data_IF_336830705299
#
_entry.id   IF_336830705299
#
_cell.length_a   1.000
_cell.length_b   1.000
_cell.length_c   1.000
_cell.angle_alpha   90.00
_cell.angle_beta   90.00
_cell.angle_gamma   90.00
#
_symmetry.space_group_name_H-M   'P 1'
#
loop_
_entity.id
_entity.type
_entity.pdbx_description
1 polymer ?
#
# COMPACT_ATOMS: atom_id res chain seq x y z
N UNK A 1 2.22 -0.44 -10.30
CA UNK A 1 1.00 0.07 -9.93
C UNK A 1 -0.14 0.24 -10.78
N UNK A 2 -1.42 0.83 -10.85
CA UNK A 2 -2.50 0.96 -11.59
C UNK A 2 -1.91 2.21 -12.57
N UNK A 3 -1.56 3.06 -11.85
CA UNK A 3 -0.69 4.22 -12.84
C UNK A 3 0.27 3.98 -14.09
N UNK A 4 0.83 2.83 -13.29
CA UNK A 4 1.97 2.69 -14.42
C UNK A 4 1.17 1.57 -16.20
N UNK A 5 -0.10 1.41 -15.77
CA UNK A 5 -0.88 0.40 -17.33
C UNK A 5 -1.72 1.53 -17.30
N UNK A 6 -1.98 2.63 -16.72
CA UNK A 6 -3.03 3.74 -17.65
C UNK A 6 -2.06 4.07 -19.26
N UNK A 7 -2.55 3.89 -20.24
CA UNK A 7 -2.42 4.31 -21.33
C UNK A 7 -3.40 5.39 -21.74
N UNK A 8 -4.31 5.65 -21.49
CA UNK A 8 -5.56 6.21 -22.38
C UNK A 8 -6.63 6.96 -20.90
N UNK A 9 -7.24 7.53 -20.90
CA UNK A 9 -8.54 8.23 -20.11
C UNK A 9 -9.12 8.68 -20.60
N UNK A 10 -10.64 8.23 -20.65
CA UNK A 10 -11.67 9.16 -21.18
C UNK A 10 -12.68 9.38 -19.95
N UNK A 11 -13.01 10.79 -19.64
CA UNK A 11 -13.44 11.48 -18.80
C UNK A 11 -14.33 12.63 -18.94
N UNK A 12 -15.27 12.67 -18.09
CA UNK A 12 -16.16 13.93 -17.94
C UNK A 12 -15.94 14.75 -16.80
N UNK A 13 -15.87 16.14 -17.44
CA UNK A 13 -15.67 17.31 -16.60
C UNK A 13 -16.35 17.79 -15.87
N UNK A 14 -16.68 19.01 -15.07
CA UNK A 14 -17.84 18.97 -14.06
C UNK A 14 -18.45 19.95 -14.81
N UNK A 15 -18.27 20.48 -16.21
CA UNK A 15 -19.15 21.00 -17.09
C UNK A 15 -20.24 20.56 -18.07
N UNK A 16 -19.57 19.00 -17.93
CA UNK A 16 -20.60 17.57 -18.88
C UNK A 16 -18.99 17.63 -19.95
N UNK A 17 -18.20 18.55 -20.29
CA UNK A 17 -16.97 18.17 -21.33
C UNK A 17 -16.42 16.83 -21.48
N UNK A 18 -16.43 16.41 -22.55
CA UNK A 18 -16.17 14.97 -22.76
C UNK A 18 -14.49 15.29 -23.10
N UNK A 19 -13.41 14.71 -22.14
CA UNK A 19 -12.17 14.79 -22.30
C UNK A 19 -11.92 12.97 -23.48
N UNK A 20 -11.99 13.33 -24.40
CA UNK A 20 -11.77 11.48 -25.82
C UNK A 20 -10.79 11.16 -24.92
N UNK A 21 -10.62 10.06 -24.76
CA UNK A 21 -9.92 8.62 -24.46
C UNK A 21 -8.32 9.14 -25.27
N UNK A 22 -7.05 9.45 -24.93
CA UNK A 22 -5.73 9.47 -25.63
C UNK A 22 -5.83 7.87 -26.21
N UNK A 23 -5.01 7.61 -27.33
CA UNK A 23 -4.89 6.53 -27.86
C UNK A 23 -4.10 5.33 -27.54
N UNK A 24 -4.44 4.16 -28.24
CA UNK A 24 -3.80 2.71 -27.73
C UNK A 24 -1.86 3.26 -27.81
N UNK A 25 -1.80 4.36 -28.16
CA UNK A 25 0.17 4.28 -28.23
C UNK A 25 0.97 4.30 -27.16
N UNK A 26 1.87 3.59 -27.06
CA UNK A 26 2.89 3.51 -26.15
C UNK A 26 3.77 4.75 -25.58
N UNK A 27 3.88 5.71 -26.68
CA UNK A 27 4.33 6.99 -26.54
C UNK A 27 3.78 7.72 -27.45
N UNK A 28 3.59 9.04 -26.59
CA UNK A 28 2.42 9.96 -26.98
C UNK A 28 3.39 11.63 -26.19
N UNK A 29 3.88 12.26 -26.47
CA UNK A 29 4.48 13.43 -25.86
C UNK A 29 3.67 14.96 -26.36
N UNK A 30 2.67 14.72 -26.63
CA UNK A 30 1.89 15.82 -27.65
C UNK A 30 1.24 17.12 -26.67
N UNK A 31 1.81 17.10 -25.91
CA UNK A 31 1.25 17.98 -24.22
C UNK A 31 1.19 17.18 -22.89
N UNK A 32 0.54 18.05 -22.31
CA UNK A 32 0.40 17.30 -20.60
C UNK A 32 -0.32 16.01 -20.24
N UNK A 33 0.34 15.09 -19.97
CA UNK A 33 -0.52 14.15 -19.62
C UNK A 33 -1.47 13.85 -18.71
N UNK A 34 -2.68 14.32 -19.36
CA UNK A 34 -4.33 14.48 -18.41
C UNK A 34 -4.02 12.91 -17.85
N UNK A 35 -4.42 11.32 -18.06
CA UNK A 35 -4.22 10.66 -17.61
C UNK A 35 -3.57 10.57 -16.11
N UNK A 36 -2.11 10.83 -16.20
CA UNK A 36 -1.51 10.80 -14.92
C UNK A 36 -2.17 11.71 -14.07
N UNK A 37 -2.44 12.95 -14.47
CA UNK A 37 -3.20 13.82 -13.64
C UNK A 37 -4.85 13.99 -12.71
N UNK A 38 -5.50 12.64 -14.11
CA UNK A 38 -6.70 11.95 -13.58
C UNK A 38 -6.59 10.91 -12.15
N UNK A 39 -5.52 10.22 -12.81
CA UNK A 39 -5.11 8.72 -11.92
C UNK A 39 -4.80 9.58 -10.44
N UNK A 40 -5.42 8.32 -9.34
CA UNK A 40 -5.64 9.70 -7.72
C UNK A 40 -5.76 10.23 -7.95
N UNK A 41 -7.04 11.14 -8.73
CA UNK A 41 -7.48 12.57 -8.12
C UNK A 41 -8.80 12.03 -7.52
N UNK A 42 -8.58 10.56 -7.14
CA UNK A 42 -10.28 10.78 -6.37
C UNK A 42 -11.71 10.67 -6.75
N UNK A 43 -12.02 11.44 -8.60
CA UNK A 43 -13.01 11.83 -8.77
C UNK A 43 -13.10 13.44 -8.13
N UNK A 44 -12.06 13.98 -8.08
CA UNK A 44 -12.23 15.82 -7.54
C UNK A 44 -12.15 16.26 -8.97
N UNK A 45 -11.34 15.60 -9.97
CA UNK A 45 -10.66 16.52 -11.14
C UNK A 45 -11.75 16.02 -11.99
N UNK A 46 -12.36 15.05 -12.56
CA UNK A 46 -13.28 14.34 -13.20
C UNK A 46 -14.06 13.06 -13.04
N UNK A 47 -15.25 12.69 -13.78
CA UNK A 47 -15.66 11.31 -13.83
C UNK A 47 -15.12 10.27 -14.71
N UNK A 48 -14.61 10.25 -14.60
CA UNK A 48 -13.81 8.51 -15.54
C UNK A 48 -14.98 7.59 -15.54
N UNK A 49 -14.98 7.51 -17.18
CA UNK A 49 -15.71 6.56 -17.94
C UNK A 49 -15.25 5.72 -18.66
N UNK A 50 -14.26 5.67 -19.23
CA UNK A 50 -13.30 4.54 -19.92
C UNK A 50 -11.58 4.76 -19.33
N UNK A 51 -10.90 3.82 -19.54
CA UNK A 51 -9.66 3.47 -19.57
C UNK A 51 -9.29 2.53 -20.32
N UNK A 52 -7.80 3.03 -20.95
CA UNK A 52 -6.82 1.44 -21.88
C UNK A 52 -5.92 1.57 -20.77
N UNK A 53 -5.85 0.10 -20.52
CA UNK A 53 -4.55 -0.07 -20.31
C UNK A 53 -3.29 -1.11 -20.93
N UNK A 54 -2.55 -0.99 -20.31
CA UNK A 54 -0.96 -1.80 -20.67
C UNK A 54 -1.52 -3.27 -20.36
N UNK A 55 -1.63 -3.98 -21.02
CA UNK A 55 -1.78 -5.90 -20.21
C UNK A 55 -0.37 -6.09 -20.47
N UNK A 56 0.11 -7.24 -19.79
CA UNK A 56 0.71 -7.90 -20.06
C UNK A 56 1.03 -9.47 -20.24
N UNK A 57 2.12 -10.18 -20.81
CA UNK A 57 2.01 -11.51 -21.57
C UNK A 57 1.33 -12.38 -20.44
N UNK A 58 0.64 -13.12 -20.41
CA UNK A 58 0.43 -14.36 -19.45
C UNK A 58 1.63 -14.96 -19.01
N UNK A 59 1.85 -15.02 -17.78
CA UNK A 59 2.81 -16.23 -16.81
C UNK A 59 2.62 -17.45 -17.75
N UNK A 60 3.60 -18.31 -18.10
CA UNK A 60 4.04 -19.84 -18.96
C UNK A 60 4.17 -20.79 -17.40
N UNK A 61 4.27 -20.11 -16.03
CA UNK A 61 4.90 -20.97 -15.37
C UNK A 61 4.77 -19.98 -13.73
N UNK A 62 4.90 -20.09 -12.55
CA UNK A 62 4.53 -19.19 -11.50
C UNK A 62 5.34 -20.66 -10.31
N UNK A 63 6.20 -19.61 -9.47
CA UNK A 63 6.60 -20.68 -8.42
C UNK A 63 6.51 -19.24 -7.26
N UNK A 64 5.94 -20.06 -5.98
CA UNK A 64 6.16 -19.50 -4.75
C UNK A 64 6.87 -20.34 -3.71
N UNK A 65 7.12 -19.46 -2.85
CA UNK A 65 7.83 -19.88 -1.41
C UNK A 65 7.39 -19.18 -0.23
N UNK A 66 7.46 -19.66 1.10
CA UNK A 66 7.33 -19.16 2.17
C UNK A 66 8.14 -18.99 3.17
N UNK A 67 8.66 -18.28 3.42
CA UNK A 67 10.02 -18.37 4.80
C UNK A 67 9.72 -17.73 5.82
N UNK A 68 10.04 -18.42 6.74
CA UNK A 68 10.07 -17.93 7.88
C UNK A 68 11.42 -17.12 8.71
N UNK A 69 11.37 -16.50 8.91
CA UNK A 69 12.34 -14.84 9.38
C UNK A 69 12.10 -14.73 10.60
N UNK A 70 13.33 -14.23 10.99
CA UNK A 70 13.55 -13.23 12.58
C UNK A 70 12.96 -11.64 12.38
N UNK A 71 13.07 -11.25 10.99
CA UNK A 71 12.70 -9.63 11.17
C UNK A 71 12.47 -9.19 9.88
N UNK A 72 12.26 -7.76 9.26
CA UNK A 72 11.78 -6.87 8.54
C UNK A 72 13.17 -6.84 7.30
N UNK A 73 14.54 -6.77 8.46
CA UNK A 73 15.78 -6.82 7.51
C UNK A 73 16.17 -7.74 6.87
N UNK A 74 16.00 -9.04 7.47
CA UNK A 74 15.84 -10.20 7.07
C UNK A 74 15.41 -10.47 5.63
N UNK A 75 14.21 -10.03 5.67
CA UNK A 75 12.86 -10.14 4.53
C UNK A 75 13.44 -9.48 3.29
N UNK A 76 14.35 -8.00 3.57
CA UNK A 76 14.53 -7.13 2.46
C UNK A 76 15.56 -7.62 2.25
N UNK A 77 16.93 -8.31 2.68
CA UNK A 77 17.73 -9.00 2.24
C UNK A 77 17.50 -10.50 1.34
N UNK A 78 16.76 -10.87 1.67
CA UNK A 78 16.25 -12.42 1.15
C UNK A 78 15.32 -11.52 -0.57
N UNK A 79 14.79 -10.35 -0.11
CA UNK A 79 14.37 -9.66 -1.61
C UNK A 79 14.94 -9.63 -2.39
N UNK A 80 16.49 -8.63 -2.14
CA UNK A 80 17.44 -8.45 -3.07
C UNK A 80 18.31 -9.80 -3.78
N UNK A 81 18.26 -10.79 -2.64
CA UNK A 81 19.13 -12.05 -3.00
C UNK A 81 18.04 -12.33 -4.23
N UNK A 82 16.67 -12.63 -3.82
CA UNK A 82 15.51 -13.36 -4.89
C UNK A 82 15.66 -12.40 -6.40
N UNK A 83 15.40 -10.61 -6.24
CA UNK A 83 15.97 -9.86 -7.20
C UNK A 83 17.53 -10.26 -8.28
N UNK A 84 18.38 -10.23 -7.11
CA UNK A 84 19.68 -10.70 -8.12
C UNK A 84 19.77 -12.20 -8.90
N UNK A 85 18.89 -13.13 -8.21
CA UNK A 85 19.06 -14.31 -8.86
C UNK A 85 17.52 -14.66 -9.42
N UNK A 86 16.48 -14.32 -9.98
CA UNK A 86 15.65 -14.18 -11.01
C UNK A 86 14.93 -12.97 -11.42
N UNK A 87 15.79 -11.66 -11.38
CA UNK A 87 15.61 -10.32 -11.90
C UNK A 87 14.07 -10.09 -11.64
N UNK A 88 13.51 -9.88 -12.71
CA UNK A 88 11.92 -9.14 -12.92
C UNK A 88 11.32 -9.91 -13.04
N UNK A 89 11.61 -11.37 -12.98
CA UNK A 89 10.65 -12.08 -12.46
C UNK A 89 10.03 -12.26 -11.24
N UNK A 90 10.88 -11.74 -10.24
CA UNK A 90 10.22 -11.84 -8.60
C UNK A 90 8.52 -10.65 -9.10
N UNK A 91 7.79 -11.44 -8.73
CA UNK A 91 6.37 -10.60 -9.14
C UNK A 91 5.47 -10.42 -7.31
N UNK A 92 5.75 -10.82 -6.67
CA UNK A 92 5.35 -10.61 -5.40
C UNK A 92 6.31 -10.81 -4.25
N UNK A 93 6.66 -9.85 -3.06
CA UNK A 93 7.11 -10.30 -2.04
C UNK A 93 6.13 -9.64 -0.66
N UNK A 94 5.52 -10.52 0.16
CA UNK A 94 4.75 -10.25 1.01
C UNK A 94 5.51 -10.38 2.67
N UNK A 95 5.38 -9.28 3.20
CA UNK A 95 5.81 -9.54 4.84
C UNK A 95 4.23 -10.04 5.28
N UNK A 96 4.54 -10.68 6.45
CA UNK A 96 3.65 -10.93 7.68
C UNK A 96 4.22 -11.08 8.85
N UNK A 97 3.95 -10.71 9.98
CA UNK A 97 4.41 -10.80 11.11
C UNK A 97 3.41 -12.09 11.82
N UNK A 98 4.19 -11.92 12.72
CA UNK A 98 3.48 -13.63 13.43
C UNK A 98 2.02 -13.32 14.44
N UNK A 99 2.37 -11.90 14.85
CA UNK A 99 0.66 -11.85 15.57
C UNK A 99 -0.48 -11.39 13.99
N UNK A 100 0.20 -10.99 12.87
CA UNK A 100 -0.66 -10.86 12.02
C UNK A 100 -1.36 -12.36 11.61
N UNK A 101 -0.52 -13.67 11.84
CA UNK A 101 -0.80 -14.77 11.04
C UNK A 101 -1.64 -15.67 12.13
N UNK A 102 -0.92 -15.25 13.50
CA UNK A 102 -1.44 -15.94 15.01
C UNK A 102 -2.98 -15.51 14.93
N UNK A 103 -3.32 -13.95 14.64
CA UNK A 103 -4.61 -13.46 14.59
C UNK A 103 -5.25 -14.10 13.73
N UNK A 104 -5.17 -14.34 12.22
CA UNK A 104 -5.91 -15.07 11.54
C UNK A 104 -5.90 -16.34 11.28
N UNK A 105 -5.39 -17.49 12.15
CA UNK A 105 -5.22 -18.81 12.56
C UNK A 105 -6.18 -18.69 14.07
N UNK A 106 -6.30 -17.75 14.98
CA UNK A 106 -7.38 -17.99 15.90
C UNK A 106 -8.15 -17.43 15.85
N UNK A 107 -8.94 -16.72 14.14
CA UNK A 107 -9.89 -16.82 13.80
C UNK A 107 -10.52 -18.01 12.72
N UNK A 108 -9.63 -19.00 12.55
CA UNK A 108 -10.03 -20.17 12.08
C UNK A 108 -9.85 -19.60 10.24
N UNK A 109 -9.21 -18.53 9.98
CA UNK A 109 -8.92 -18.26 8.46
C UNK A 109 -7.87 -18.63 7.94
N UNK A 110 -6.90 -18.83 8.37
CA UNK A 110 -5.54 -19.16 7.54
C UNK A 110 -4.37 -20.17 8.81
N UNK A 111 -3.46 -20.65 8.31
CA UNK A 111 -3.15 -21.74 9.14
C UNK A 111 -1.41 -21.40 8.54
N UNK A 112 -0.47 -21.09 8.97
CA UNK A 112 1.19 -21.08 9.37
C UNK A 112 1.56 -22.60 8.60
N UNK A 113 1.82 -23.17 7.40
CA UNK A 113 2.60 -24.17 6.72
C UNK A 113 3.81 -24.40 7.47
N UNK A 114 3.99 -24.13 8.46
CA UNK A 114 5.72 -24.54 8.94
C UNK A 114 5.52 -25.25 10.26
N UNK A 115 6.75 -25.71 10.22
CA UNK A 115 7.40 -26.48 11.70
C UNK A 115 7.62 -25.60 12.68
N UNK A 116 7.79 -24.41 12.37
CA UNK A 116 8.30 -23.83 13.15
C UNK A 116 7.61 -22.56 13.59
N UNK A 117 7.65 -21.65 14.39
CA UNK A 117 7.28 -20.56 15.00
C UNK A 117 7.65 -18.82 14.69
N UNK A 118 8.04 -18.59 13.74
CA UNK A 118 8.86 -17.35 13.41
C UNK A 118 8.41 -16.34 13.21
N UNK A 119 9.04 -15.35 13.89
CA UNK A 119 8.23 -14.04 13.89
C UNK A 119 8.39 -13.26 13.10
N UNK A 120 8.22 -13.29 11.99
CA UNK A 120 8.22 -12.98 10.31
C UNK A 120 8.37 -14.19 9.51
N UNK A 121 7.52 -14.15 8.47
CA UNK A 121 7.06 -14.35 7.50
C UNK A 121 7.47 -13.38 5.86
N UNK A 122 7.88 -13.96 4.96
CA UNK A 122 7.59 -13.84 3.72
C UNK A 122 7.28 -14.67 2.58
N UNK A 123 6.51 -14.47 1.77
CA UNK A 123 5.93 -15.26 0.70
C UNK A 123 6.58 -14.57 -0.15
N UNK A 124 7.24 -15.16 -1.30
CA UNK A 124 7.81 -14.29 -2.59
C UNK A 124 6.76 -14.98 -3.52
N UNK A 125 6.84 -14.58 -4.54
CA UNK A 125 6.03 -15.06 -6.21
C UNK A 125 7.27 -14.67 -7.04
N UNK A 126 7.35 -15.38 -7.49
CA UNK A 126 8.28 -15.23 -9.12
C UNK A 126 7.82 -16.36 -10.51
N UNK A 127 7.45 -15.49 -11.41
CA UNK A 127 6.49 -15.78 -12.71
C UNK A 127 7.12 -15.87 -14.15
N UNK A 128 7.03 -16.77 -14.86
CA UNK A 128 8.43 -16.88 -16.00
C UNK A 128 6.94 -16.58 -16.97
N UNK A 129 7.69 -15.74 -18.01
CA UNK A 129 6.92 -15.39 -19.31
C UNK A 129 7.78 -15.69 -20.36
N UNK A 130 9.36 -15.48 -20.39
CA UNK A 130 10.13 -15.87 -21.50
C UNK A 130 10.21 -17.42 -21.62
N UNK A 131 10.20 -17.89 -22.45
CA UNK A 131 10.61 -19.59 -22.98
C UNK A 131 12.17 -19.73 -22.76
N UNK A 132 13.04 -19.02 -22.11
CA UNK A 132 13.89 -19.09 -22.14
C UNK A 132 15.05 -18.74 -21.12
N UNK A 133 14.07 -18.54 -20.21
CA UNK A 133 14.21 -18.05 -18.67
C UNK A 133 14.33 -19.93 -17.88
N UNK A 134 14.78 -20.13 -16.96
CA UNK A 134 15.00 -21.39 -16.06
C UNK A 134 14.28 -20.96 -15.19
N UNK A 135 12.94 -20.71 -14.55
CA UNK A 135 12.38 -20.35 -13.51
C UNK A 135 12.38 -21.25 -12.32
N UNK A 136 12.52 -22.97 -12.53
CA UNK A 136 12.98 -23.58 -11.88
C UNK A 136 14.01 -23.65 -11.28
N UNK A 137 15.08 -23.54 -11.91
CA UNK A 137 16.36 -23.71 -11.79
C UNK A 137 16.72 -22.45 -10.79
N UNK A 138 16.19 -21.23 -11.04
CA UNK A 138 16.68 -20.00 -10.88
C UNK A 138 15.99 -19.67 -9.01
N UNK A 139 15.05 -20.51 -9.16
CA UNK A 139 13.99 -20.82 -7.57
C UNK A 139 14.82 -21.46 -6.68
N UNK A 140 15.16 -22.87 -7.43
CA UNK A 140 16.33 -24.06 -6.64
C UNK A 140 17.40 -22.98 -6.07
N UNK A 141 18.29 -22.11 -6.61
CA UNK A 141 18.98 -21.39 -6.29
C UNK A 141 19.07 -20.25 -5.42
N UNK A 142 17.54 -20.06 -5.27
CA UNK A 142 17.23 -18.64 -4.50
C UNK A 142 16.68 -19.92 -3.09
N UNK A 143 16.64 -20.56 -2.84
CA UNK A 143 16.48 -21.57 -1.81
C UNK A 143 17.58 -22.20 -1.29
N UNK A 144 18.45 -22.37 -1.92
CA UNK A 144 19.73 -22.87 -1.27
C UNK A 144 20.61 -21.88 -1.12
N UNK A 145 20.87 -20.57 -1.75
CA UNK A 145 21.39 -19.88 -0.97
C UNK A 145 20.49 -19.05 0.24
N UNK A 146 19.11 -18.95 0.50
CA UNK A 146 18.51 -18.27 1.53
C UNK A 146 19.05 -19.27 2.42
N UNK A 147 19.14 -20.35 2.60
CA UNK A 147 19.63 -21.37 3.67
C UNK A 147 20.91 -20.82 4.04
N UNK A 148 21.96 -21.24 3.17
CA UNK A 148 23.08 -21.56 3.31
C UNK A 148 23.94 -20.13 3.77
N UNK A 149 23.30 -18.46 3.52
CA UNK A 149 23.38 -17.74 3.68
C UNK A 149 22.43 -16.99 5.44
N UNK A 150 21.93 -18.05 5.90
CA UNK A 150 21.13 -17.71 7.14
C UNK A 150 20.23 -16.91 6.89
N UNK A 151 19.22 -16.41 5.29
CA UNK A 151 18.51 -15.63 5.25
C UNK A 151 17.05 -16.23 5.92
N UNK A 152 16.91 -17.35 5.95
CA UNK A 152 15.46 -18.08 6.15
C UNK A 152 16.08 -18.81 7.51
N UNK A 153 15.42 -19.55 8.15
CA UNK A 153 15.20 -20.37 9.34
C UNK A 153 14.72 -21.37 9.31
N UNK A 154 13.63 -21.69 8.28
CA UNK A 154 12.61 -22.49 7.87
C UNK A 154 11.91 -22.17 6.69
N UNK A 155 11.46 -22.90 5.78
CA UNK A 155 10.69 -22.51 4.77
C UNK A 155 9.75 -23.39 3.86
N UNK A 156 8.54 -22.92 3.36
CA UNK A 156 8.14 -24.00 2.73
C UNK A 156 7.48 -23.24 0.94
N UNK A 157 8.36 -24.61 -0.25
CA UNK A 157 7.83 -24.19 -1.43
C UNK A 157 7.26 -24.98 -1.54
N UNK A 158 6.08 -24.41 -2.57
CA UNK A 158 4.83 -24.95 -3.37
C UNK A 158 5.20 -25.61 -4.70
N UNK A 159 5.19 -27.18 -4.62
CA UNK A 159 5.70 -28.05 -5.49
C UNK A 159 4.27 -28.47 -6.11
N UNK A 160 3.20 -27.48 -6.10
CA UNK A 160 1.71 -27.33 -6.90
C UNK A 160 0.91 -26.34 -7.15
N UNK A 161 0.20 -26.21 -7.94
CA UNK A 161 -0.62 -24.73 -8.22
C UNK A 161 -1.44 -24.75 -6.81
N UNK A 162 -2.07 -26.00 -6.12
CA UNK A 162 -2.72 -25.73 -4.83
C UNK A 162 -2.16 -25.53 -3.40
N UNK A 163 -0.85 -25.75 -3.90
CA UNK A 163 0.22 -25.42 -2.57
C UNK A 163 0.51 -24.08 -2.78
N UNK A 164 0.40 -23.33 -4.09
CA UNK A 164 0.53 -21.87 -4.21
C UNK A 164 -0.44 -20.70 -3.84
N UNK A 165 -1.29 -21.63 -4.49
CA UNK A 165 -2.66 -20.74 -4.14
C UNK A 165 -2.89 -21.04 -2.19
N UNK A 166 -2.58 -22.25 -1.78
CA UNK A 166 -2.64 -22.49 -0.11
C UNK A 166 -1.72 -21.50 0.30
N UNK A 167 -0.52 -21.14 -0.32
CA UNK A 167 0.45 -19.74 0.15
C UNK A 167 -0.31 -18.50 0.21
N UNK A 168 -0.76 -18.27 -0.69
CA UNK A 168 -1.41 -16.97 -0.68
C UNK A 168 -2.93 -16.94 0.29
N UNK A 169 -3.76 -18.09 0.58
CA UNK A 169 -4.61 -17.66 1.16
C UNK A 169 -3.93 -17.72 2.58
N UNK A 170 -3.18 -18.07 2.61
CA UNK A 170 -2.66 -17.30 4.02
C UNK A 170 -2.26 -15.91 4.38
N UNK A 171 -1.88 -15.45 2.75
CA UNK A 171 -1.58 -13.65 3.23
C UNK A 171 -2.80 -13.33 3.13
N UNK A 172 -3.58 -13.48 2.11
CA UNK A 172 -5.00 -12.88 1.92
C UNK A 172 -6.04 -12.96 3.11
N UNK A 173 -5.80 -14.35 4.01
CA UNK A 173 -6.55 -14.86 5.11
C UNK A 173 -6.41 -13.81 6.28
N UNK A 174 -5.06 -12.98 6.01
CA UNK A 174 -4.80 -12.50 7.19
C UNK A 174 -5.44 -10.84 6.94
N UNK A 175 -5.94 -10.61 6.10
CA UNK A 175 -6.44 -9.51 5.62
C UNK A 175 -8.11 -9.54 6.03
N UNK A 176 -8.68 -10.56 5.60
CA UNK A 176 -10.30 -11.29 5.77
C UNK A 176 -10.27 -11.75 7.43
N UNK A 177 -9.67 -11.80 7.85
CA UNK A 177 -9.52 -11.82 9.44
C UNK A 177 -9.43 -10.81 9.98
N UNK A 178 -9.34 -9.55 9.83
CA UNK A 178 -8.94 -8.62 10.02
C UNK A 178 -10.69 -7.57 9.60
N UNK A 179 -11.04 -8.44 8.70
CA UNK A 179 -12.51 -8.12 8.61
C UNK A 179 -13.53 -8.33 8.90
N UNK A 180 -13.31 -9.28 9.73
CA UNK A 180 -14.40 -10.77 10.45
C UNK A 180 -14.09 -10.03 12.10
N UNK A 181 -13.09 -9.60 12.48
CA UNK A 181 -13.16 -8.97 14.15
C UNK A 181 -14.31 -8.10 14.15
N UNK A 182 -14.95 -8.37 15.32
CA UNK A 182 -15.59 -7.54 15.66
C UNK A 182 -15.66 -7.04 16.75
N UNK A 183 -14.60 -6.10 16.76
CA UNK A 183 -14.01 -5.23 18.32
C UNK A 183 -13.54 -3.83 17.28
N UNK A 184 -13.21 -3.35 17.90
CA UNK A 184 -12.25 -2.12 17.71
C UNK A 184 -11.03 -2.28 16.75
N UNK A 185 -10.18 -2.01 15.64
CA UNK A 185 -9.38 -2.19 15.15
C UNK A 185 -8.45 -0.83 14.28
N UNK A 186 -7.86 -0.52 15.01
CA UNK A 186 -6.59 0.67 13.83
C UNK A 186 -6.17 0.29 13.25
N UNK A 187 -6.50 1.06 11.61
CA UNK A 187 -5.89 0.29 10.54
C UNK A 187 -5.51 1.93 9.35
N UNK A 188 -3.76 1.35 9.74
CA UNK A 188 -3.28 2.47 8.29
C UNK A 188 -2.33 1.54 7.63
N UNK A 189 -2.08 3.04 6.40
CA UNK A 189 -1.56 1.87 5.42
C UNK A 189 -0.42 3.15 4.78
N UNK A 190 0.77 2.63 5.25
CA UNK A 190 1.78 3.67 5.35
C UNK A 190 2.94 2.63 4.12
N UNK A 191 3.87 3.99 3.42
CA UNK A 191 4.65 3.48 3.04
C UNK A 191 5.82 4.22 3.58
N UNK A 192 7.44 3.66 3.60
CA UNK A 192 8.36 4.02 3.56
C UNK A 192 9.90 3.47 2.99
N UNK A 193 10.69 4.19 2.73
CA UNK A 193 11.94 3.77 1.84
C UNK A 193 12.14 2.43 2.39
N UNK A 194 12.96 1.37 1.48
CA UNK A 194 12.75 -0.14 1.45
C UNK A 194 13.56 0.00 2.92
N UNK A 195 15.06 0.39 3.05
CA UNK A 195 15.72 0.51 4.23
C UNK A 195 15.31 0.43 5.09
N UNK A 196 14.11 1.54 5.42
CA UNK A 196 13.44 2.25 6.04
C UNK A 196 12.46 1.26 6.73
N UNK A 197 12.06 0.25 6.72
CA UNK A 197 11.10 -1.02 6.86
C UNK A 197 10.96 -0.94 8.53
N UNK A 198 12.69 -1.72 8.66
CA UNK A 198 12.72 -2.55 9.78
C UNK A 198 12.70 -1.35 10.87
N UNK A 199 13.23 -0.01 10.86
CA UNK A 199 12.76 1.32 11.89
C UNK A 199 11.62 1.38 11.96
N UNK A 200 10.59 1.68 10.73
CA UNK A 200 9.08 1.69 11.06
C UNK A 200 8.27 0.69 11.81
N UNK A 201 8.60 -0.59 11.39
CA UNK A 201 7.75 -1.41 12.34
C UNK A 201 8.73 -1.48 13.61
N UNK A 202 9.96 -1.38 13.81
CA UNK A 202 10.42 -1.38 15.57
C UNK A 202 9.95 -0.17 16.23
N UNK A 203 9.68 0.94 15.58
CA UNK A 203 8.67 1.95 16.09
C UNK A 203 7.46 2.01 16.37
N UNK A 204 7.10 1.37 15.51
CA UNK A 204 5.73 1.33 15.56
C UNK A 204 5.06 0.38 17.21
N UNK A 205 5.95 -0.80 16.97
CA UNK A 205 6.31 -1.57 17.84
C UNK A 205 6.14 -1.36 19.45
N UNK A 206 7.11 -0.50 19.62
CA UNK A 206 7.64 0.50 20.31
C UNK A 206 6.70 1.34 21.15
N UNK A 207 5.92 2.15 20.45
CA UNK A 207 4.70 2.60 20.67
C UNK A 207 4.01 1.90 21.06
N UNK A 208 3.54 1.09 20.26
CA UNK A 208 1.92 0.26 20.74
C UNK A 208 2.23 -0.57 22.26
N UNK A 209 3.66 -1.04 22.36
CA UNK A 209 3.79 -1.29 23.52
C UNK A 209 3.94 0.07 24.91
N UNK A 210 4.10 0.92 24.56
CA UNK A 210 4.28 1.53 25.63
C UNK A 210 2.89 2.36 26.03
N UNK A 211 1.92 1.82 25.52
CA UNK A 211 0.39 2.32 25.81
C UNK A 211 0.36 1.31 26.54
N UNK A 212 0.73 -0.10 26.72
CA UNK A 212 -0.11 -0.77 27.61
C UNK A 212 -1.04 -1.35 26.78
N UNK A 213 -2.03 -2.18 28.37
CA UNK A 213 -3.48 -2.47 27.77
C UNK A 213 -3.56 -3.72 26.94
N UNK A 214 -2.07 -4.60 26.51
CA UNK A 214 -2.00 -5.26 25.71
C UNK A 214 -2.73 -5.43 24.58
N UNK A 215 -2.57 -4.47 24.07
CA UNK A 215 -2.61 -4.09 22.34
C UNK A 215 -1.31 -4.80 21.69
N UNK A 216 -1.85 -5.33 20.40
CA UNK A 216 -0.93 -6.13 19.73
C UNK A 216 -1.10 -5.47 18.26
N UNK A 217 0.42 -4.69 18.05
CA UNK A 217 0.30 -4.63 16.53
C UNK A 217 0.79 -5.79 15.60
N UNK A 218 -0.10 -5.52 14.52
CA UNK A 218 -0.21 -6.49 13.61
C UNK A 218 0.10 -6.25 12.13
N UNK A 219 1.58 -6.37 11.43
CA UNK A 219 2.08 -6.11 10.30
C UNK A 219 1.81 -7.23 9.23
N UNK A 220 1.23 -6.89 8.10
CA UNK A 220 1.83 -7.19 6.75
C UNK A 220 1.80 -6.43 5.47
N UNK A 221 2.25 -6.86 4.52
CA UNK A 221 2.36 -5.33 3.51
C UNK A 221 3.51 -5.87 1.88
N UNK A 222 2.92 -5.12 1.23
CA UNK A 222 3.99 -5.13 0.09
C UNK A 222 5.64 -4.73 0.38
N UNK A 223 6.50 -5.42 0.92
CA UNK A 223 7.79 -5.42 1.32
C UNK A 223 8.70 -4.48 -0.08
N UNK A 224 8.08 -5.15 -1.00
CA UNK A 224 8.82 -4.90 -2.52
C UNK A 224 8.87 -3.08 -2.71
N UNK A 225 7.88 -2.55 -2.39
CA UNK A 225 7.62 -1.23 -2.24
C UNK A 225 7.38 -0.75 -1.27
N UNK A 226 7.94 -0.90 0.08
CA UNK A 226 7.82 -0.81 1.23
C UNK A 226 6.55 -0.22 1.94
N UNK A 227 5.33 -0.60 1.54
CA UNK A 227 4.07 -0.40 2.15
C UNK A 227 3.95 -1.58 3.21
N UNK A 228 3.58 -1.06 4.17
CA UNK A 228 3.09 -1.45 5.46
C UNK A 228 1.53 -1.50 5.67
N UNK A 229 0.85 -2.12 5.71
CA UNK A 229 -0.36 -2.26 6.44
C UNK A 229 -0.02 -2.37 8.34
N UNK A 230 -0.62 -1.44 8.75
CA UNK A 230 -0.52 -1.63 10.20
C UNK A 230 -1.80 -1.20 11.06
N UNK A 231 -2.12 -2.60 11.62
CA UNK A 231 -3.03 -3.03 12.02
C UNK A 231 -2.72 -2.72 13.99
N UNK A 232 -3.75 -2.09 14.68
CA UNK A 232 -3.74 -2.06 16.01
C UNK A 232 -5.12 -2.87 16.79
N UNK A 233 -4.79 -3.84 17.53
CA UNK A 233 -6.16 -4.13 18.15
C UNK A 233 -6.24 -4.78 19.77
N UNK A 234 -6.69 -4.07 20.46
CA UNK A 234 -7.23 -4.92 21.98
C UNK A 234 -7.06 -6.19 21.92
N UNK A 235 -6.74 -7.11 22.86
CA UNK A 235 -6.87 -8.29 23.28
C UNK A 235 -7.74 -8.91 22.81
N UNK A 236 -8.78 -8.51 23.05
CA UNK A 236 -10.19 -9.28 22.59
C UNK A 236 -11.35 -7.78 22.08
N UNK A 237 -12.52 -8.86 21.67
CA UNK A 237 -13.36 -7.98 20.75
C UNK A 237 -14.05 -6.66 21.66
N UNK A 238 -14.39 -7.23 22.89
CA UNK A 238 -15.02 -6.46 23.51
C UNK A 238 -14.61 -5.16 24.13
N UNK A 239 -12.90 -5.16 24.19
CA UNK A 239 -11.80 -4.34 24.64
C UNK A 239 -12.08 -3.46 24.38
N UNK A 240 -11.84 -1.54 24.69
CA UNK A 240 -11.54 -0.50 24.20
C UNK A 240 -10.77 -0.33 23.48
N UNK A 241 -10.29 0.33 22.34
CA UNK A 241 -9.16 0.96 21.98
C UNK A 241 -8.81 2.69 22.04
N UNK A 242 -8.76 3.04 23.44
CA UNK A 242 -8.35 4.19 23.94
C UNK A 242 -7.63 4.92 22.96
N UNK A 243 -7.49 6.64 22.53
CA UNK A 243 -6.90 7.36 21.40
C UNK A 243 -6.14 6.67 20.57
N UNK A 244 -7.42 6.60 19.62
CA UNK A 244 -7.09 5.50 18.18
C UNK A 244 -6.74 6.84 17.53
N UNK A 245 -6.87 8.32 17.56
CA UNK A 245 -6.82 9.02 16.54
C UNK A 245 -5.62 9.94 16.91
N UNK A 246 -4.90 9.61 18.02
CA UNK A 246 -3.76 9.57 18.64
C UNK A 246 -2.13 9.04 18.19
N UNK A 247 -3.18 7.54 18.18
CA UNK A 247 -2.39 6.40 17.96
C UNK A 247 -2.27 6.25 16.13
N UNK A 248 -2.88 6.82 15.65
CA UNK A 248 -2.87 6.58 14.39
C UNK A 248 -2.00 7.90 13.92
N UNK A 249 -2.16 8.46 14.10
CA UNK A 249 -1.18 10.01 13.92
C UNK A 249 -0.04 10.03 14.66
N UNK A 250 0.48 9.50 15.57
CA UNK A 250 1.68 8.51 16.02
C UNK A 250 2.25 7.89 14.90
N UNK A 251 1.88 6.90 14.60
CA UNK A 251 2.26 5.75 13.75
C UNK A 251 2.50 6.73 12.10
N UNK A 252 1.40 7.39 11.58
CA UNK A 252 1.39 8.66 10.43
C UNK A 252 3.21 9.43 10.72
N UNK A 253 3.40 9.92 12.45
CA UNK A 253 4.39 10.44 12.29
C UNK A 253 5.55 9.98 11.82
N UNK A 254 5.78 8.67 12.78
CA UNK A 254 7.08 7.73 12.48
C UNK A 254 7.24 7.65 10.88
N UNK A 255 6.16 6.65 10.55
CA UNK A 255 6.39 7.05 8.79
C UNK A 255 6.65 8.27 7.84
N UNK A 256 6.43 8.98 8.36
CA UNK A 256 6.55 10.63 7.93
C UNK A 256 7.90 10.97 8.27
N UNK A 257 8.60 10.90 9.53
CA UNK A 257 9.70 10.77 9.73
C UNK A 257 11.36 10.07 9.14
N UNK A 258 10.18 9.16 8.96
CA UNK A 258 11.33 8.32 7.90
C UNK A 258 11.41 8.51 6.18
N UNK A 259 10.89 9.51 6.06
CA UNK A 259 10.62 9.99 4.61
C UNK A 259 9.33 9.16 4.00
N UNK A 260 8.52 8.41 4.72
CA UNK A 260 7.83 8.00 3.94
C UNK A 260 5.99 8.48 3.60
N UNK A 261 4.78 7.93 3.12
CA UNK A 261 3.46 8.63 3.40
C UNK A 261 2.90 7.78 4.39
N UNK A 262 1.72 8.50 4.49
CA UNK A 262 0.42 8.26 5.51
C UNK A 262 -0.78 7.15 4.54
N UNK A 263 -0.60 7.36 3.28
CA UNK A 263 -0.89 6.34 2.20
C UNK A 263 -0.02 5.92 1.16
N UNK A 264 0.23 4.64 1.19
CA UNK A 264 0.40 3.92 0.39
C UNK A 264 -0.49 4.07 -0.73
N UNK A 265 -1.55 3.53 -0.67
CA UNK A 265 -2.64 2.83 -1.84
C UNK A 265 -4.04 3.51 -1.57
N UNK A 266 -4.72 3.69 -0.57
CA UNK A 266 -5.74 3.74 -0.07
C UNK A 266 -6.17 5.29 -0.43
N UNK A 267 -5.56 5.94 -0.88
CA UNK A 267 -5.55 7.45 -1.21
C UNK A 267 -5.82 8.38 0.62
N UNK A 268 -5.89 9.91 0.38
CA UNK A 268 -6.53 10.32 0.83
C UNK A 268 -7.99 10.67 1.59
N UNK A 269 -8.90 10.70 0.82
CA UNK A 269 -10.36 10.67 1.06
C UNK A 269 -11.05 11.68 1.99
N UNK A 270 -11.87 11.82 2.75
CA UNK A 270 -12.07 12.64 3.76
C UNK A 270 -11.15 12.41 4.88
N UNK A 271 -10.90 11.47 5.36
CA UNK A 271 -10.23 10.98 6.87
C UNK A 271 -8.69 11.40 6.36
N UNK A 272 -7.66 11.19 5.79
CA UNK A 272 -6.37 11.49 5.87
C UNK A 272 -6.29 12.91 4.99
N UNK A 273 -7.22 14.07 5.37
CA UNK A 273 -7.37 15.56 4.83
C UNK A 273 -5.81 15.92 5.83
N UNK A 274 -6.44 15.99 6.79
CA UNK A 274 -5.36 16.14 8.01
C UNK A 274 -4.08 15.90 8.15
N UNK A 275 -3.70 14.68 7.57
CA UNK A 275 -2.42 14.09 7.63
C UNK A 275 -1.47 14.54 6.33
N UNK A 276 -2.50 14.89 4.41
CA UNK A 276 -2.17 15.56 4.01
C UNK A 276 -1.12 16.77 4.39
N UNK A 277 -2.54 17.27 4.93
CA UNK A 277 -1.59 18.72 5.45
C UNK A 277 -0.08 18.76 6.04
N UNK A 278 -0.03 17.83 6.96
CA UNK A 278 1.08 17.30 7.61
C UNK A 278 2.40 16.90 6.59
N UNK A 279 1.72 16.09 5.51
CA UNK A 279 3.09 15.54 4.68
C UNK A 279 3.12 16.30 3.50
N UNK A 280 3.01 17.24 3.43
CA UNK A 280 2.90 17.96 2.15
C UNK A 280 3.30 19.67 1.90
N UNK A 281 4.58 20.30 1.65
CA UNK A 281 4.43 21.37 1.84
C UNK A 281 3.21 22.20 1.24
N UNK A 282 3.50 23.83 1.75
CA UNK A 282 2.15 24.10 1.97
C UNK A 282 1.76 25.12 -0.15
N UNK A 283 2.92 24.76 -0.31
CA UNK A 283 2.95 25.08 -2.02
C UNK A 283 2.53 24.31 -2.90
N UNK A 284 2.92 22.91 -2.33
CA UNK A 284 2.33 21.73 -3.07
C UNK A 284 0.99 22.32 -3.33
N UNK A 285 0.25 21.62 -1.91
CA UNK A 285 -0.72 22.19 -1.40
C UNK A 285 -1.76 22.89 -2.03
N UNK A 286 -0.99 24.35 -2.46
CA UNK A 286 -2.09 25.68 -3.12
C UNK A 286 -1.74 25.06 -4.58
N UNK A 287 -0.66 24.61 -4.71
CA UNK A 287 -0.86 24.32 -6.51
C UNK A 287 -1.97 23.08 -6.58
N UNK A 288 -2.21 22.01 -6.18
CA UNK A 288 -3.13 21.11 -5.92
C UNK A 288 -4.47 21.50 -6.12
N UNK A 289 -4.48 22.67 -4.98
CA UNK A 289 -5.90 23.37 -4.93
C UNK A 289 -6.17 24.41 -6.03
N UNK A 290 -5.26 24.97 -6.66
CA UNK A 290 -5.08 25.72 -7.84
C UNK A 290 -5.84 24.77 -9.14
N UNK A 291 -5.04 23.78 -9.20
CA UNK A 291 -5.20 22.47 -10.23
C UNK A 291 -7.18 22.13 -10.04
N UNK A 292 -7.71 21.78 -8.66
CA UNK A 292 -9.00 21.56 -8.45
C UNK A 292 -9.98 22.47 -8.66
N UNK A 293 -9.55 24.10 -8.29
CA UNK A 293 -10.55 25.08 -9.31
C UNK A 293 -10.19 25.23 -10.92
N UNK A 294 -9.70 24.92 -11.40
CA UNK A 294 -9.19 25.27 -12.95
C UNK A 294 -10.27 23.91 -13.43
N UNK A 295 -10.41 22.59 -12.58
CA UNK A 295 -11.18 21.69 -13.50
C UNK A 295 -12.52 21.92 -12.93
N UNK A 296 -12.68 22.05 -11.69
CA UNK A 296 -14.25 22.86 -11.17
C UNK A 296 -14.15 23.56 -10.46
N UNK A 297 -14.24 24.76 -11.05
CA UNK A 297 -14.35 26.14 -10.02
C UNK A 297 -15.90 25.82 -9.29
N UNK A 298 -17.04 25.69 -9.51
CA UNK A 298 -18.26 25.17 -8.69
C UNK A 298 -17.89 24.59 -7.37
N UNK A 299 -17.04 23.50 -7.88
CA UNK A 299 -16.47 22.99 -6.60
C UNK A 299 -17.60 21.60 -6.41
N UNK A 300 -18.44 20.95 -7.70
CA UNK A 300 -19.33 19.85 -7.94
C UNK A 300 -18.84 18.69 -7.60
N UNK A 301 -17.67 17.98 -8.32
CA UNK A 301 -16.81 16.71 -8.14
C UNK A 301 -16.31 16.52 -7.16
N UNK A 302 -16.46 15.46 -6.13
CA UNK A 302 -16.42 14.88 -4.69
C UNK A 302 -16.04 15.99 -3.98
N UNK A 303 -17.04 16.94 -3.92
CA UNK A 303 -16.81 18.23 -2.30
C UNK A 303 -16.40 17.48 -1.23
N UNK A 304 -15.23 17.86 -0.30
CA UNK A 304 -14.70 17.71 0.85
C UNK A 304 -13.89 16.58 1.14
N UNK A 305 -13.34 16.09 -0.37
CA UNK A 305 -12.62 15.00 -0.53
C UNK A 305 -11.18 15.67 -1.37
N UNK A 306 -9.89 14.58 -0.28
CA UNK A 306 -8.82 15.72 -0.61
C UNK A 306 -8.56 16.79 -0.06
N UNK A 307 -9.34 17.87 -0.36
CA UNK A 307 -9.50 19.42 -0.36
C UNK A 307 -11.11 19.65 0.89
N UNK A 308 -10.76 20.67 2.02
CA UNK A 308 -11.72 21.21 2.55
C UNK A 308 -13.31 21.77 1.63
N UNK A 309 -14.26 21.25 2.62
CA UNK A 309 -15.11 22.32 1.78
C UNK A 309 -14.83 23.47 2.17
N UNK A 310 -15.90 25.06 1.17
CA UNK A 310 -15.42 26.32 1.30
C UNK A 310 -15.82 26.64 2.52
N UNK A 311 -14.95 26.86 3.31
CA UNK A 311 -14.71 27.57 4.57
C UNK A 311 -14.02 26.54 6.02
N UNK A 312 -13.16 25.58 5.15
CA UNK A 312 -13.12 24.98 6.29
C UNK A 312 -11.17 25.45 6.46
N UNK A 313 -10.55 25.43 4.87
CA UNK A 313 -9.23 25.73 4.78
C UNK A 313 -8.87 27.11 4.68
N UNK A 314 -9.62 28.21 5.16
CA UNK A 314 -9.53 29.63 5.16
C UNK A 314 -9.24 30.03 7.25
N UNK A 315 -9.20 28.79 7.57
CA UNK A 315 -9.29 28.90 9.08
C UNK A 315 -7.67 28.65 9.82
N UNK A 316 -6.70 27.82 9.10
CA UNK A 316 -5.78 27.74 9.24
C UNK A 316 -4.27 28.40 8.26
N UNK A 317 -4.85 28.93 6.81
CA UNK A 317 -3.84 29.44 6.18
C UNK A 317 -3.54 31.00 7.38
N UNK A 318 -1.87 31.29 7.67
CA UNK A 318 -1.35 32.31 7.60
C UNK A 318 -2.13 33.66 6.27
N UNK A 319 -2.17 34.76 6.93
CA UNK A 319 -2.79 35.33 6.08
C UNK A 319 -3.01 35.33 4.18
N UNK A 320 -3.88 36.47 3.33
CA UNK A 320 -3.63 35.39 1.95
C UNK A 320 -2.95 36.44 0.96
N UNK A 321 -2.25 35.23 0.08
CA UNK A 321 -2.58 36.37 -1.18
C UNK A 321 -3.89 36.05 -2.14
N UNK A 322 -4.56 37.03 -1.92
CA UNK A 322 -6.18 37.70 -2.09
C UNK A 322 -6.92 36.14 -3.17
N UNK A 323 -6.07 35.46 -3.88
CA UNK A 323 -6.78 34.99 -5.21
C UNK A 323 -7.23 33.18 -5.31
N UNK A 324 -6.82 32.80 -3.61
CA UNK A 324 -7.39 31.72 -3.75
C UNK A 324 -8.44 31.22 -2.53
N UNK A 325 -9.31 30.44 -3.44
CA UNK A 325 -10.58 30.37 -2.98
C UNK A 325 -11.77 30.98 -2.43
N UNK A 326 -12.17 31.95 -3.99
CA UNK A 326 -13.07 32.88 -4.00
C UNK A 326 -14.30 31.31 -4.33
N UNK A 327 -15.28 30.62 -3.46
CA UNK A 327 -16.06 30.24 -3.70
C UNK A 327 -17.61 31.33 -4.16
N UNK A 328 -17.39 31.44 -5.72
CA UNK A 328 -18.91 32.63 -5.62
C UNK A 328 -20.10 31.80 -5.30
N UNK A 329 -20.72 31.65 -4.00
CA UNK A 329 -22.16 30.93 -4.20
C UNK A 329 -23.03 31.80 -4.93
N UNK A 330 -23.99 30.84 -5.75
CA UNK A 330 -24.90 31.59 -6.56
C UNK A 330 -25.66 32.11 -5.51
#
# INVERSE_FOLDING_TARGET
MARDQILGIEAVLADGTLIAGAAELWKDNTGYSLPQLLAGSEGTLAFVTAVTLKLRAPPLDRQAALFGLAGPAQALALLRLARDLLGDAVTAAELMSRSATDFAAGMGVAKVPLESAPGWLLLLEAERTSRFFDLAAGFDALLEAAFEEGLAGDGVFAQSEAQRLGLWSLREGVAEAMDLWRGPILRTDCAVPLGQVPRFVAGVDAHVAALGGGLRAAFFGHIGDGNIHVNVMPPAPGDALPGKAALSEAIESIALSLGGTVSAEHGIGLHKRAALRRMKPAAELALMGRIKSAFDPANRLNPGNIFGSCGDDAKGAPEPHKDAFRCSRP
#
